data_IF_256153208851
#
_entry.id   IF_256153208851
#
_cell.length_a   1.000
_cell.length_b   1.000
_cell.length_c   1.000
_cell.angle_alpha   90.00
_cell.angle_beta   90.00
_cell.angle_gamma   90.00
#
_symmetry.space_group_name_H-M   'P 1'
#
loop_
_entity.id
_entity.type
_entity.pdbx_description
1 polymer ?
#
# COMPACT_ATOMS: atom_id res chain seq x y z
N UNK A 1 -0.31 -20.50 -3.24
CA UNK A 1 0.78 -19.58 -3.44
C UNK A 1 1.85 -20.20 -2.36
N UNK A 2 2.95 -20.08 -2.84
CA UNK A 2 4.00 -21.06 -2.26
C UNK A 2 4.36 -19.76 -1.10
N UNK A 3 4.38 -20.37 0.10
CA UNK A 3 5.04 -19.54 1.29
C UNK A 3 6.12 -20.12 1.70
N UNK A 4 6.79 -18.37 1.84
CA UNK A 4 8.46 -18.61 2.38
C UNK A 4 9.06 -20.03 3.30
N UNK A 5 10.13 -20.46 3.11
CA UNK A 5 10.14 -21.15 3.85
C UNK A 5 10.84 -21.05 4.95
N UNK A 6 10.99 -21.51 6.34
CA UNK A 6 11.14 -21.09 7.32
C UNK A 6 12.84 -20.72 7.08
N UNK A 7 13.24 -21.66 6.80
CA UNK A 7 15.10 -21.35 6.47
C UNK A 7 15.22 -20.31 5.82
N UNK A 8 14.68 -20.02 4.51
CA UNK A 8 14.83 -18.60 3.85
C UNK A 8 14.91 -17.29 4.68
N UNK A 9 13.68 -17.21 5.35
CA UNK A 9 13.21 -16.44 6.28
C UNK A 9 14.76 -15.95 7.23
N UNK A 10 15.20 -16.90 8.15
CA UNK A 10 15.93 -17.31 8.76
C UNK A 10 17.42 -16.53 8.04
N UNK A 11 17.47 -17.57 6.50
CA UNK A 11 18.97 -16.18 6.01
C UNK A 11 18.58 -15.06 6.03
N UNK A 12 17.21 -14.39 5.55
CA UNK A 12 17.14 -13.24 4.97
C UNK A 12 17.38 -12.20 6.54
N UNK A 13 16.95 -12.69 7.54
CA UNK A 13 17.15 -12.07 9.18
C UNK A 13 18.36 -12.07 9.53
N UNK A 14 19.30 -13.25 8.86
CA UNK A 14 20.99 -13.15 9.28
C UNK A 14 21.52 -11.85 8.63
N UNK A 15 21.17 -11.82 7.22
CA UNK A 15 21.04 -11.20 6.36
C UNK A 15 21.34 -9.20 6.35
N UNK A 16 20.25 -9.29 7.36
CA UNK A 16 19.81 -7.80 7.76
C UNK A 16 20.73 -7.78 8.54
N UNK A 17 20.88 -8.43 9.66
CA UNK A 17 21.71 -8.33 10.78
C UNK A 17 23.07 -7.81 10.64
N UNK A 18 23.49 -8.31 9.51
CA UNK A 18 24.86 -8.21 9.09
C UNK A 18 24.99 -7.21 8.28
N UNK A 19 23.74 -6.22 7.45
CA UNK A 19 23.54 -5.05 7.01
C UNK A 19 24.60 -3.71 7.92
N UNK A 20 25.58 -3.19 6.47
CA UNK A 20 25.83 -2.03 6.90
C UNK A 20 24.52 -1.22 7.01
N UNK A 21 24.75 0.19 7.44
CA UNK A 21 24.14 1.79 7.15
C UNK A 21 22.68 1.32 7.20
N UNK A 22 22.01 0.97 8.79
CA UNK A 22 21.23 0.81 9.34
C UNK A 22 21.17 1.37 10.66
N UNK A 23 20.22 2.07 11.45
CA UNK A 23 19.92 2.43 12.47
C UNK A 23 18.93 1.74 13.08
N UNK A 24 19.16 1.86 14.72
CA UNK A 24 18.85 0.86 15.35
C UNK A 24 17.39 0.33 15.04
N UNK A 25 16.49 1.43 14.78
CA UNK A 25 14.70 1.45 14.43
C UNK A 25 14.68 0.59 13.53
N UNK A 26 14.95 1.35 12.22
CA UNK A 26 15.11 0.60 10.84
C UNK A 26 15.72 -0.72 10.79
N UNK A 27 16.43 -1.56 11.53
CA UNK A 27 17.02 -2.78 11.51
C UNK A 27 15.73 -3.48 12.69
N UNK A 28 15.51 -2.92 13.82
CA UNK A 28 14.22 -3.83 14.17
C UNK A 28 13.08 -4.05 13.75
N UNK A 29 12.65 -2.99 12.78
CA UNK A 29 11.62 -3.15 11.94
C UNK A 29 12.05 -4.22 11.15
N UNK A 30 13.15 -4.13 10.43
CA UNK A 30 13.54 -4.74 9.25
C UNK A 30 13.58 -6.09 10.04
N UNK A 31 13.77 -6.84 11.10
CA UNK A 31 14.26 -8.01 12.11
C UNK A 31 12.48 -8.40 12.74
N UNK A 32 11.34 -7.27 12.21
CA UNK A 32 10.12 -7.74 12.25
C UNK A 32 9.59 -9.14 12.29
N UNK A 33 8.82 -10.25 13.43
CA UNK A 33 8.88 -11.38 12.64
C UNK A 33 7.87 -11.87 11.30
N UNK A 34 7.22 -10.72 11.09
CA UNK A 34 6.59 -11.27 9.36
C UNK A 34 7.29 -10.05 8.65
N UNK A 35 8.32 -9.56 8.48
CA UNK A 35 8.55 -8.69 7.52
C UNK A 35 9.28 -9.18 6.64
N UNK A 36 10.66 -9.93 7.34
CA UNK A 36 11.53 -11.05 6.38
C UNK A 36 10.36 -11.88 5.57
N UNK A 37 9.33 -12.37 6.05
CA UNK A 37 8.35 -13.39 5.52
C UNK A 37 7.66 -12.95 4.51
N UNK A 38 7.49 -11.08 4.52
CA UNK A 38 6.42 -10.72 2.99
C UNK A 38 7.35 -9.70 2.34
N UNK A 39 8.71 -10.01 2.52
CA UNK A 39 9.39 -9.56 1.38
C UNK A 39 10.12 -10.79 0.45
N UNK A 40 10.12 -11.52 1.26
CA UNK A 40 10.02 -13.31 0.47
C UNK A 40 8.91 -13.43 -0.19
N UNK A 41 7.27 -13.60 0.44
CA UNK A 41 6.94 -13.24 -0.53
C UNK A 41 6.76 -12.75 -1.58
N UNK A 42 6.73 -11.62 -1.70
CA UNK A 42 6.68 -10.45 -2.76
C UNK A 42 7.86 -11.13 -3.95
N UNK A 43 9.12 -11.62 -3.33
CA UNK A 43 10.27 -12.10 -4.25
C UNK A 43 9.30 -13.21 -4.93
N UNK A 44 8.75 -14.07 -4.39
CA UNK A 44 7.95 -15.18 -4.96
C UNK A 44 7.15 -14.78 -5.59
N UNK A 45 6.12 -13.84 -5.39
CA UNK A 45 5.12 -13.94 -6.29
C UNK A 45 5.44 -12.90 -7.44
N UNK A 46 6.67 -12.25 -7.42
CA UNK A 46 7.53 -11.55 -8.86
C UNK A 46 8.41 -12.32 -9.37
N UNK A 47 8.71 -13.78 -9.47
CA UNK A 47 9.63 -14.62 -9.94
C UNK A 47 11.01 -14.17 -9.73
N UNK A 48 11.03 -13.70 -8.51
CA UNK A 48 12.45 -13.32 -7.80
C UNK A 48 12.97 -13.98 -6.79
N UNK A 49 12.63 -15.39 -6.53
CA UNK A 49 12.72 -15.92 -4.69
C UNK A 49 13.78 -16.18 -4.22
N UNK A 50 13.95 -16.21 -3.15
CA UNK A 50 15.56 -15.79 -1.98
C UNK A 50 15.23 -14.59 -1.15
N UNK A 51 16.81 -15.26 -0.21
CA UNK A 51 17.42 -13.83 0.89
C UNK A 51 17.74 -13.21 0.19
N UNK A 52 18.71 -13.47 -0.98
CA UNK A 52 19.39 -12.47 -1.58
C UNK A 52 19.09 -11.59 -2.87
N UNK A 53 17.66 -11.83 -3.19
CA UNK A 53 17.06 -11.30 -4.09
C UNK A 53 16.29 -10.35 -3.55
N UNK A 54 15.49 -10.76 -1.86
CA UNK A 54 14.65 -10.10 -1.43
C UNK A 54 15.86 -8.54 -0.38
N UNK A 55 17.06 -8.81 -0.21
CA UNK A 55 18.02 -8.43 1.30
C UNK A 55 17.72 -6.66 0.38
N UNK A 56 17.96 -6.62 -1.06
CA UNK A 56 18.13 -5.24 -1.29
C UNK A 56 16.87 -4.59 -1.31
N UNK A 57 15.68 -5.27 -1.68
CA UNK A 57 14.33 -4.54 -1.24
C UNK A 57 14.23 -4.23 -0.12
N UNK A 58 13.85 -4.68 0.80
CA UNK A 58 14.04 -4.69 2.59
C UNK A 58 14.92 -3.50 2.46
N UNK A 59 16.25 -3.56 2.79
CA UNK A 59 16.90 -2.94 2.99
C UNK A 59 16.82 -1.05 2.69
N UNK A 60 16.32 -1.44 0.98
CA UNK A 60 15.98 -0.35 0.66
C UNK A 60 14.71 0.74 1.17
N UNK A 61 14.21 -0.22 1.43
CA UNK A 61 12.63 0.44 2.21
C UNK A 61 13.17 0.68 4.18
N UNK A 62 13.90 -0.13 4.13
CA UNK A 62 14.39 0.44 5.99
C UNK A 62 14.89 1.63 5.72
N UNK A 63 15.18 2.02 4.81
CA UNK A 63 16.17 3.14 4.66
C UNK A 63 15.50 3.99 4.46
N UNK A 64 14.10 4.07 3.68
CA UNK A 64 13.45 4.83 3.20
C UNK A 64 12.59 5.27 4.24
N UNK A 65 12.29 4.26 5.22
CA UNK A 65 11.43 4.53 6.61
C UNK A 65 12.19 5.72 7.40
N UNK A 66 13.40 5.15 7.32
CA UNK A 66 14.47 6.18 8.67
C UNK A 66 14.21 7.45 7.79
N UNK A 67 14.62 8.25 6.51
CA UNK A 67 14.79 9.10 5.63
C UNK A 67 12.89 9.95 6.02
N UNK A 68 12.03 8.99 6.15
CA UNK A 68 10.72 9.56 6.04
C UNK A 68 10.24 9.96 7.41
N UNK A 69 10.68 9.56 8.45
CA UNK A 69 10.50 8.79 9.92
C UNK A 69 9.16 8.15 9.76
N UNK A 70 9.32 6.74 9.17
CA UNK A 70 7.72 6.11 9.51
C UNK A 70 8.03 5.16 9.84
N UNK A 71 7.03 5.21 11.53
CA UNK A 71 7.10 4.23 11.89
C UNK A 71 6.37 4.39 13.46
N UNK A 72 6.64 4.13 14.48
CA UNK A 72 5.64 4.38 15.45
C UNK A 72 5.63 5.82 15.83
N UNK A 73 6.37 6.95 15.63
CA UNK A 73 6.42 8.07 15.82
C UNK A 73 5.33 9.01 14.49
N UNK A 74 5.20 8.54 13.39
CA UNK A 74 4.23 8.77 12.37
C UNK A 74 3.22 7.92 12.94
N UNK A 75 3.09 7.11 13.01
CA UNK A 75 1.60 6.21 13.78
C UNK A 75 1.10 7.54 15.38
N UNK A 76 1.76 8.18 15.88
CA UNK A 76 1.10 8.56 16.71
C UNK A 76 0.83 10.07 16.88
N UNK A 77 1.63 10.63 15.70
CA UNK A 77 1.25 12.08 15.27
C UNK A 77 -0.41 12.54 14.58
N UNK A 78 -0.60 13.10 15.89
CA UNK A 78 -1.74 13.74 16.16
C UNK A 78 -2.51 15.01 14.92
N UNK A 79 -1.53 15.43 14.51
CA UNK A 79 -1.46 16.87 13.63
C UNK A 79 -2.02 16.01 11.94
N UNK A 80 -0.94 14.82 12.06
CA UNK A 80 -0.97 13.84 10.38
C UNK A 80 -2.27 13.43 10.38
N UNK A 81 -2.67 12.88 11.68
CA UNK A 81 -3.83 12.21 12.18
C UNK A 81 -5.14 12.88 11.53
N UNK A 82 -4.99 14.45 12.38
CA UNK A 82 -6.38 14.67 11.71
C UNK A 82 -6.45 15.51 10.11
N UNK A 83 -5.12 15.73 10.14
CA UNK A 83 -5.16 16.13 8.39
C UNK A 83 -5.61 14.67 7.72
N UNK A 84 -5.37 13.41 7.79
CA UNK A 84 -5.68 12.61 7.17
C UNK A 84 -7.25 11.90 7.44
N UNK A 85 -8.06 12.55 8.43
CA UNK A 85 -9.02 12.69 8.80
C UNK A 85 -9.77 13.71 8.00
N UNK A 86 -9.55 14.56 7.90
CA UNK A 86 -10.06 15.64 6.74
C UNK A 86 -9.80 14.89 5.40
N UNK A 87 -8.68 14.80 5.40
CA UNK A 87 -9.39 13.92 3.89
C UNK A 87 -10.28 12.80 3.66
N UNK A 88 -10.65 11.80 4.60
CA UNK A 88 -11.70 11.18 4.37
C UNK A 88 -12.80 11.67 3.82
N UNK A 89 -13.45 12.69 3.94
CA UNK A 89 -14.37 13.04 3.52
C UNK A 89 -14.34 13.58 1.90
N UNK A 90 -13.23 14.10 1.61
CA UNK A 90 -12.98 14.47 0.41
C UNK A 90 -12.63 13.18 -0.47
N UNK A 91 -12.14 12.87 -0.42
CA UNK A 91 -11.33 11.53 -1.26
C UNK A 91 -12.51 10.05 -0.82
N UNK A 92 -13.97 10.49 0.14
CA UNK A 92 -15.05 9.48 0.33
C UNK A 92 -14.40 7.79 0.44
N UNK A 93 -13.10 8.13 1.08
CA UNK A 93 -13.01 6.42 1.75
C UNK A 93 -13.11 6.33 3.15
N UNK A 94 -13.73 4.98 3.49
CA UNK A 94 -12.97 4.93 5.15
C UNK A 94 -12.26 3.46 5.06
N UNK A 95 -11.75 3.27 6.69
CA UNK A 95 -11.04 2.10 6.89
C UNK A 95 -11.74 1.09 7.67
N UNK A 96 -11.91 0.50 7.70
CA UNK A 96 -12.80 -0.83 8.33
C UNK A 96 -12.25 -2.15 8.27
N UNK A 97 -13.02 -3.18 8.88
CA UNK A 97 -12.47 -4.52 8.64
C UNK A 97 -13.17 -5.80 8.17
N UNK A 98 -13.36 -6.19 7.03
CA UNK A 98 -14.13 -7.63 6.74
C UNK A 98 -14.75 -8.44 7.06
N UNK A 99 -15.39 -9.29 7.04
CA UNK A 99 -15.88 -10.50 7.66
C UNK A 99 -14.63 -11.72 8.53
N UNK A 100 -13.88 -11.40 7.82
CA UNK A 100 -12.61 -12.61 8.07
C UNK A 100 -11.41 -11.49 8.98
N UNK A 101 -12.03 -10.51 9.41
CA UNK A 101 -11.26 -9.58 10.10
C UNK A 101 -9.88 -8.89 9.63
N UNK A 102 -9.88 -9.14 8.56
CA UNK A 102 -9.15 -8.11 7.21
C UNK A 102 -9.16 -6.72 7.28
N UNK A 103 -8.29 -5.87 6.87
CA UNK A 103 -8.14 -4.56 6.66
C UNK A 103 -8.94 -4.40 5.49
N UNK A 104 -9.82 -3.53 5.32
CA UNK A 104 -10.67 -3.01 4.47
C UNK A 104 -10.79 -1.60 4.20
N UNK A 105 -10.30 -1.26 2.68
CA UNK A 105 -10.60 0.15 2.48
C UNK A 105 -11.59 0.17 1.14
N UNK A 106 -12.82 1.00 1.55
CA UNK A 106 -13.78 1.37 0.44
C UNK A 106 -13.65 3.03 0.52
N UNK A 107 -13.14 3.11 -1.18
CA UNK A 107 -13.38 4.51 -1.46
C UNK A 107 -14.07 4.49 -3.00
N UNK A 108 -14.96 5.92 -2.94
CA UNK A 108 -15.85 5.89 -3.64
C UNK A 108 -15.48 7.54 -4.79
N UNK A 109 -14.58 6.73 -5.36
CA UNK A 109 -13.39 7.55 -6.93
C UNK A 109 -14.42 7.80 -7.86
N UNK A 110 -15.54 7.79 -8.23
CA UNK A 110 -16.80 7.81 -9.08
C UNK A 110 -17.17 9.46 -8.92
N UNK A 111 -17.50 9.32 -7.26
CA UNK A 111 -18.12 10.02 -6.35
C UNK A 111 -17.47 11.70 -6.28
N UNK A 112 -15.92 11.65 -6.60
CA UNK A 112 -15.02 12.60 -6.25
C UNK A 112 -15.37 14.27 -6.97
N UNK A 113 -15.86 14.88 -5.85
CA UNK A 113 -14.92 16.60 -6.24
C UNK A 113 -13.60 16.78 -6.42
N UNK A 114 -13.90 16.69 -8.39
CA UNK A 114 -12.39 16.84 -8.94
C UNK A 114 -11.43 17.84 -8.63
N UNK A 115 -12.78 19.06 -8.43
CA UNK A 115 -12.45 20.58 -7.85
C UNK A 115 -11.69 20.42 -7.03
N UNK A 116 -12.60 20.26 -5.79
CA UNK A 116 -11.81 20.09 -4.27
C UNK A 116 -10.48 19.25 -4.23
N UNK A 117 -10.27 18.05 -5.14
CA UNK A 117 -9.52 17.17 -4.64
C UNK A 117 -8.23 17.88 -5.44
N UNK A 118 -7.93 18.78 -6.96
CA UNK A 118 -7.10 18.85 -7.51
C UNK A 118 -6.63 20.20 -6.73
N UNK A 119 -7.44 20.90 -5.77
CA UNK A 119 -7.03 21.88 -5.06
C UNK A 119 -6.56 21.59 -3.75
N UNK A 120 -6.75 20.77 -3.35
CA UNK A 120 -6.17 19.96 -2.34
C UNK A 120 -4.81 19.21 -2.47
N UNK A 121 -4.63 18.63 -3.58
CA UNK A 121 -3.51 18.11 -4.40
C UNK A 121 -2.60 18.68 -4.34
N UNK A 122 -2.97 20.18 -4.88
CA UNK A 122 -1.90 21.25 -5.79
C UNK A 122 -1.45 21.92 -4.11
N UNK A 123 -1.77 22.49 -3.50
CA UNK A 123 -2.00 23.32 -2.16
C UNK A 123 -1.08 22.38 -0.65
N UNK A 124 -1.03 20.98 -0.70
CA UNK A 124 -1.07 20.50 0.28
C UNK A 124 -0.42 19.08 -0.16
N UNK A 125 0.12 19.23 -1.42
CA UNK A 125 0.84 17.66 -1.85
C UNK A 125 1.61 17.10 -1.23
N UNK A 126 2.41 17.75 -0.68
CA UNK A 126 3.20 17.15 0.82
C UNK A 126 2.72 16.16 2.08
N UNK A 127 1.71 16.72 2.48
CA UNK A 127 0.95 16.48 3.78
C UNK A 127 -0.29 14.98 2.92
N UNK A 128 -0.58 15.43 1.94
CA UNK A 128 -1.25 14.41 0.97
C UNK A 128 -0.38 13.13 1.46
N UNK A 129 0.92 13.25 0.34
CA UNK A 129 1.62 12.18 0.62
C UNK A 129 2.19 11.43 1.69
N UNK A 130 1.97 11.92 2.61
CA UNK A 130 2.47 11.52 4.17
C UNK A 130 0.80 10.90 4.67
N UNK A 131 0.13 11.36 4.61
CA UNK A 131 -0.90 11.05 5.16
C UNK A 131 -1.62 9.66 4.05
N UNK A 132 -1.26 9.63 3.10
CA UNK A 132 -0.85 7.84 2.16
C UNK A 132 -0.22 7.10 2.72
N UNK A 133 0.92 7.85 3.41
CA UNK A 133 2.10 6.60 3.63
C UNK A 133 1.27 5.78 5.04
N UNK A 134 0.49 7.43 5.95
CA UNK A 134 -0.04 6.74 7.33
C UNK A 134 -1.22 5.58 7.37
N UNK A 135 -1.90 5.96 6.22
CA UNK A 135 -2.88 4.69 5.89
C UNK A 135 -2.26 3.55 5.09
N UNK A 136 -1.48 3.37 4.85
CA UNK A 136 -0.50 2.59 4.27
C UNK A 136 0.14 1.59 5.67
N UNK A 137 0.90 2.51 6.58
CA UNK A 137 1.47 1.73 7.58
C UNK A 137 0.78 1.33 8.44
N UNK A 138 -0.85 1.93 8.76
CA UNK A 138 -1.77 1.51 9.82
C UNK A 138 -1.86 0.22 8.89
N UNK A 139 -2.68 0.38 7.73
CA UNK A 139 -3.12 -1.55 6.88
C UNK A 139 -2.11 -2.43 7.19
N UNK A 140 -0.57 -1.76 6.66
CA UNK A 140 0.43 -3.07 7.20
C UNK A 140 0.93 -3.40 8.61
N UNK A 141 0.20 -2.77 9.74
CA UNK A 141 0.99 -2.64 11.11
C UNK A 141 -0.50 -3.88 11.16
N UNK A 142 -1.90 -3.98 10.83
CA UNK A 142 -2.96 -4.08 10.91
C UNK A 142 -3.13 -5.63 10.43
N UNK A 143 -2.55 -5.64 9.20
CA UNK A 143 -1.87 -7.31 8.64
C UNK A 143 -1.06 -7.86 9.56
N UNK A 144 -0.06 -7.10 9.90
CA UNK A 144 1.17 -7.60 10.58
C UNK A 144 0.25 -8.30 11.74
N UNK A 145 -0.46 -7.47 12.70
CA UNK A 145 -1.40 -7.97 13.56
C UNK A 145 -2.06 -9.13 13.79
N UNK A 146 -3.32 -9.17 12.54
CA UNK A 146 -3.92 -10.29 12.14
C UNK A 146 -2.89 -11.96 11.91
N UNK A 147 -1.49 -11.54 12.02
CA UNK A 147 -0.63 -13.18 12.22
C UNK A 147 -1.10 -13.36 10.62
N UNK A 148 -0.21 -14.30 9.95
CA UNK A 148 -0.60 -15.86 9.06
C UNK A 148 -1.83 -16.71 10.16
N UNK A 149 -2.42 -15.51 11.21
CA UNK A 149 -3.40 -16.46 12.25
C UNK A 149 -4.67 -16.32 11.65
N UNK A 150 -5.11 -17.40 10.77
CA UNK A 150 -6.42 -18.42 10.78
C UNK A 150 -6.02 -19.62 9.52
N UNK A 151 -6.15 -20.45 9.95
CA UNK A 151 -5.68 -21.87 8.79
C UNK A 151 -6.76 -21.13 7.72
N UNK A 152 -5.86 -20.62 7.10
CA UNK A 152 -6.30 -20.87 5.26
C UNK A 152 -6.84 -19.63 4.64
N UNK A 153 -7.15 -18.73 5.51
CA UNK A 153 -7.40 -17.20 4.81
C UNK A 153 -5.99 -16.16 5.25
N UNK A 154 -5.85 -15.34 3.32
CA UNK A 154 -5.42 -14.90 3.23
C UNK A 154 -5.18 -13.10 4.46
N UNK A 155 -4.25 -12.90 4.95
CA UNK A 155 -4.16 -11.91 6.38
C UNK A 155 -4.61 -10.49 5.28
N UNK A 156 -4.03 -10.43 3.92
CA UNK A 156 -3.69 -8.75 3.68
C UNK A 156 -5.17 -8.35 3.26
N UNK A 157 -5.27 -6.72 2.82
CA UNK A 157 -6.30 -5.84 2.82
C UNK A 157 -6.98 -6.11 1.75
N UNK A 158 -8.33 -6.02 1.56
CA UNK A 158 -9.37 -5.64 0.79
C UNK A 158 -9.33 -4.50 0.28
N UNK A 159 -9.45 -3.84 -0.57
CA UNK A 159 -9.60 -3.16 -1.73
C UNK A 159 -10.65 -2.66 -1.85
N UNK A 160 -11.42 -1.78 -1.80
CA UNK A 160 -12.83 -1.27 -2.72
C UNK A 160 -12.83 0.04 -3.36
N UNK A 161 -12.68 0.04 -4.68
CA UNK A 161 -12.70 1.30 -5.10
C UNK A 161 -14.29 0.96 -6.22
N UNK A 162 -15.41 2.13 -5.59
CA UNK A 162 -16.61 2.40 -6.24
C UNK A 162 -16.36 2.88 -7.21
N UNK A 163 -16.68 3.19 -8.43
CA UNK A 163 -16.20 3.58 -9.52
C UNK A 163 -17.98 4.56 -10.38
N UNK A 164 -18.79 4.24 -9.43
CA UNK A 164 -20.00 5.21 -9.60
C UNK A 164 -19.91 6.29 -9.88
N UNK A 165 -20.56 6.79 -10.86
CA UNK A 165 -19.87 8.56 -11.08
C UNK A 165 -18.80 8.97 -12.40
N UNK A 166 -17.70 7.49 -12.34
CA UNK A 166 -17.05 8.02 -13.33
C UNK A 166 -17.21 8.60 -14.84
N UNK A 167 -16.16 9.32 -14.87
CA UNK A 167 -16.58 9.66 -16.05
C UNK A 167 -15.49 10.36 -16.73
N UNK A 168 -15.07 11.45 -18.16
CA UNK A 168 -14.15 12.19 -18.69
C UNK A 168 -13.46 12.95 -18.04
N UNK A 169 -14.09 13.46 -17.20
CA UNK A 169 -13.68 14.73 -16.34
C UNK A 169 -12.26 14.37 -15.25
N UNK A 170 -12.31 12.72 -15.09
CA UNK A 170 -11.59 12.10 -14.08
C UNK A 170 -10.02 11.71 -14.84
N UNK A 171 -10.28 11.62 -15.91
CA UNK A 171 -9.24 11.38 -16.85
C UNK A 171 -8.60 12.51 -17.53
N UNK A 172 -9.53 13.85 -17.54
CA UNK A 172 -9.12 14.93 -17.59
C UNK A 172 -8.10 15.74 -16.88
N UNK A 173 -7.88 14.97 -15.98
CA UNK A 173 -7.23 15.55 -14.12
C UNK A 173 -5.85 14.77 -14.51
N UNK A 174 -5.03 15.63 -15.13
CA UNK A 174 -3.11 15.25 -15.13
C UNK A 174 -2.80 15.53 -13.91
N UNK A 175 -3.59 16.11 -12.53
CA UNK A 175 -2.92 16.54 -11.08
C UNK A 175 -3.44 15.21 -10.77
N UNK A 176 -4.12 14.87 -10.85
CA UNK A 176 -4.69 13.83 -9.96
C UNK A 176 -4.15 11.91 -10.47
N UNK A 177 -4.39 12.23 -11.64
CA UNK A 177 -3.22 11.09 -12.84
C UNK A 177 -1.74 10.77 -12.34
N UNK A 178 -1.24 12.13 -11.87
CA UNK A 178 0.12 12.11 -11.26
C UNK A 178 0.16 11.68 -10.12
N UNK A 179 -0.44 12.04 -8.96
CA UNK A 179 -0.58 12.29 -7.63
C UNK A 179 -0.58 10.80 -7.26
N UNK A 180 -1.91 9.73 -8.32
CA UNK A 180 -1.89 8.37 -8.32
C UNK A 180 -0.89 7.80 -8.80
N UNK A 181 0.08 8.24 -9.93
CA UNK A 181 1.52 7.59 -10.41
C UNK A 181 1.95 7.24 -8.85
N UNK A 182 2.20 8.61 -8.75
CA UNK A 182 3.53 8.83 -7.18
C UNK A 182 2.67 8.52 -6.18
N UNK A 183 1.62 7.99 -5.57
CA UNK A 183 1.03 7.11 -4.71
C UNK A 183 1.45 5.28 -5.07
N UNK A 184 0.80 5.11 -6.51
CA UNK A 184 1.02 3.91 -6.88
C UNK A 184 2.65 3.21 -6.75
N UNK A 185 3.41 4.17 -7.76
CA UNK A 185 5.04 3.63 -7.10
C UNK A 185 5.70 4.03 -5.78
N UNK A 186 5.17 4.49 -4.52
CA UNK A 186 5.48 4.59 -3.36
C UNK A 186 5.10 3.85 -2.45
N UNK A 187 3.81 2.65 -3.38
CA UNK A 187 3.38 1.62 -2.64
C UNK A 187 4.16 0.77 -2.96
N UNK A 188 4.24 0.47 -4.54
CA UNK A 188 5.07 -0.32 -5.13
C UNK A 188 6.53 -0.78 -4.63
N UNK A 189 7.07 0.68 -3.89
CA UNK A 189 8.79 0.61 -3.85
C UNK A 189 8.59 0.21 -2.24
N UNK A 190 7.70 0.18 -1.77
CA UNK A 190 8.12 0.49 -0.32
C UNK A 190 6.82 -0.45 0.70
N UNK A 191 5.73 -0.92 0.24
CA UNK A 191 4.96 -1.73 0.50
C UNK A 191 4.42 -3.20 0.39
N UNK A 192 5.50 -3.69 -0.25
CA UNK A 192 4.98 -5.25 -0.79
C UNK A 192 3.92 -6.31 -0.10
N UNK A 193 3.28 -6.51 -0.69
CA UNK A 193 2.58 -7.77 -0.32
C UNK A 193 1.26 -7.43 1.15
N UNK A 194 1.03 -6.39 0.99
CA UNK A 194 -0.27 -5.40 2.04
C UNK A 194 -1.36 -5.99 1.86
N UNK A 195 -1.48 -5.50 0.07
CA UNK A 195 -2.96 -5.78 -0.24
C UNK A 195 -3.27 -7.09 -0.98
N UNK A 196 -4.14 -7.96 -0.66
CA UNK A 196 -4.67 -9.19 -1.30
C UNK A 196 -5.48 -9.11 -2.05
N UNK A 197 -6.71 -8.12 -1.99
CA UNK A 197 -7.68 -8.11 -3.54
C UNK A 197 -7.94 -6.94 -3.62
N UNK A 198 -8.21 -6.50 -4.84
CA UNK A 198 -8.56 -5.22 -4.98
C UNK A 198 -10.02 -5.42 -5.80
N UNK A 199 -11.29 -5.04 -5.17
CA UNK A 199 -12.23 -5.13 -6.11
C UNK A 199 -12.66 -3.97 -6.76
N UNK A 200 -13.36 -3.45 -8.05
CA UNK A 200 -13.49 -2.47 -8.89
C UNK A 200 -15.07 -2.74 -8.94
N UNK A 201 -15.84 -1.82 -8.41
CA UNK A 201 -17.62 -1.88 -8.77
C UNK A 201 -18.44 -0.96 -9.39
N UNK A 202 -19.08 -0.74 -10.01
CA UNK A 202 -20.02 0.47 -10.12
C UNK A 202 -19.28 0.76 -11.15
N UNK A 203 -18.18 -0.24 -12.05
CA UNK A 203 -17.74 0.62 -13.31
C UNK A 203 -18.30 0.55 -14.20
N UNK A 204 -18.43 2.19 -14.92
CA UNK A 204 -18.88 2.48 -15.87
C UNK A 204 -18.41 1.72 -17.19
N UNK A 205 -19.00 2.18 -18.62
CA UNK A 205 -18.26 2.05 -19.63
C UNK A 205 -16.43 2.69 -19.88
N UNK A 206 -16.79 4.32 -19.67
CA UNK A 206 -15.52 4.86 -19.60
C UNK A 206 -14.52 4.52 -18.69
N UNK A 207 -14.29 3.34 -17.59
CA UNK A 207 -13.53 2.52 -16.38
C UNK A 207 -12.35 2.30 -17.68
N UNK A 208 -12.95 1.11 -18.72
CA UNK A 208 -11.21 0.96 -19.45
C UNK A 208 -10.59 1.89 -20.13
N UNK A 209 -11.01 3.15 -20.26
CA UNK A 209 -10.05 4.49 -21.01
C UNK A 209 -9.16 4.37 -19.48
N UNK A 210 -10.09 4.91 -18.32
CA UNK A 210 -9.53 5.18 -17.06
C UNK A 210 -8.34 4.06 -16.53
N UNK A 211 -8.58 2.58 -16.76
CA UNK A 211 -7.92 1.20 -16.31
C UNK A 211 -6.65 1.41 -17.56
N UNK A 212 -7.12 1.53 -18.79
CA UNK A 212 -5.57 1.98 -20.05
C UNK A 212 -4.57 3.03 -19.39
N UNK A 213 -5.07 4.46 -18.73
CA UNK A 213 -4.30 5.44 -18.32
C UNK A 213 -3.58 5.10 -16.71
N UNK A 214 -4.56 4.44 -15.75
CA UNK A 214 -3.72 4.28 -14.66
C UNK A 214 -2.86 3.27 -14.94
N UNK A 215 -3.57 1.81 -15.07
CA UNK A 215 -2.74 1.02 -15.02
C UNK A 215 -1.18 0.73 -15.33
N UNK A 216 -0.38 1.77 -15.97
CA UNK A 216 0.74 1.56 -16.82
C UNK A 216 1.48 2.65 -15.58
N UNK A 217 0.96 2.72 -14.31
CA UNK A 217 1.94 2.76 -12.70
C UNK A 217 1.34 1.85 -12.14
N UNK A 218 0.83 0.91 -12.20
CA UNK A 218 0.04 -0.49 -11.49
C UNK A 218 1.11 -1.78 -11.46
N UNK A 219 2.22 -2.17 -10.51
CA UNK A 219 2.80 -2.87 -10.32
C UNK A 219 2.05 -4.13 -10.86
N UNK A 220 2.80 -4.84 -11.78
CA UNK A 220 1.87 -6.03 -12.56
C UNK A 220 1.24 -7.33 -11.40
N UNK A 221 2.33 -7.28 -10.43
CA UNK A 221 1.57 -8.27 -9.00
C UNK A 221 0.17 -7.80 -8.76
N UNK A 222 0.03 -6.70 -8.85
CA UNK A 222 -1.41 -5.48 -7.98
C UNK A 222 -2.33 -5.52 -9.38
N UNK A 223 -1.92 -5.91 -10.59
CA UNK A 223 -3.09 -5.78 -11.32
C UNK A 223 -3.82 -7.04 -11.68
N UNK A 224 -2.72 -8.42 -11.15
CA UNK A 224 -3.61 -9.78 -11.00
C UNK A 224 -4.42 -9.73 -9.45
N UNK A 225 -4.64 -8.84 -8.32
CA UNK A 225 -5.74 -8.88 -7.71
C UNK A 225 -6.84 -7.48 -7.76
N UNK A 226 -7.01 -7.42 -9.30
CA UNK A 226 -8.27 -6.16 -9.39
C UNK A 226 -9.20 -7.73 -10.16
N UNK A 227 -10.14 -7.34 -9.56
CA UNK A 227 -11.72 -7.97 -10.05
C UNK A 227 -12.08 -7.03 -10.08
N UNK A 228 -12.93 -6.64 -11.64
CA UNK A 228 -14.00 -5.67 -11.90
C UNK A 228 -15.38 -6.66 -11.69
N UNK A 229 -16.59 -5.83 -11.21
CA UNK A 229 -18.17 -5.58 -11.27
C UNK A 229 -18.98 -5.02 -11.26
#
# INVERSE_FOLDING_TARGET
METPTAAAVEELRALVAAAPDLDASSREWALGPSVCHRYLAAGIASAKPGAAEALPFLLRTARWRESQAVGGAMLADDALSAFEEALRPKLLYSLSRDRAGRPLMIERVGAWDLTELTRVMTDSAGEVMRAHVLVNERIRVSVDEAGFASEGADPRAVLVFDMDGLGLRHLASRKLLQVFSEMSKLDSDHFPHTVGTIFVVGAPRAFSALWAAASAFVAEGTKKKVSVF
#
